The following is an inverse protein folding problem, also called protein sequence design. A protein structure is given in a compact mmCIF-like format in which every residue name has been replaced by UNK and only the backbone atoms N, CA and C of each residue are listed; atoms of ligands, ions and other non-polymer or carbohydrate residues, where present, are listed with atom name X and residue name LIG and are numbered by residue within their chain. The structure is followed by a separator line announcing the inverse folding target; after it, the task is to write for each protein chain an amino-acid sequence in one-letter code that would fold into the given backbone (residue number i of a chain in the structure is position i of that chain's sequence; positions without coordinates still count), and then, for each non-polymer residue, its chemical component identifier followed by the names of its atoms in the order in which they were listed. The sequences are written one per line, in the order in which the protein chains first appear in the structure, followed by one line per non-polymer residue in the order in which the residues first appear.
data_IF_940617059207
#
_entry.id   IF_940617059207
#
_cell.length_a   1.000
_cell.length_b   1.000
_cell.length_c   1.000
_cell.angle_alpha   90.00
_cell.angle_beta   90.00
_cell.angle_gamma   90.00
#
_symmetry.space_group_name_H-M   'P 1'
#
loop_
_entity.id
_entity.type
_entity.pdbx_description
1 polymer ?
#
# COMPACT_ATOMS: atom_id res chain seq x y z
N UNK A 1 7.55 2.20 -16.74
CA UNK A 1 8.78 1.95 -16.19
C UNK A 1 9.27 2.32 -15.57
N UNK A 2 10.07 1.99 -14.18
CA UNK A 2 10.28 1.89 -12.28
C UNK A 2 11.68 3.16 -12.60
N UNK A 3 11.27 4.20 -12.55
CA UNK A 3 12.64 5.19 -13.09
C UNK A 3 13.47 5.14 -11.38
N UNK A 4 12.68 4.74 -10.36
CA UNK A 4 14.15 4.40 -9.29
C UNK A 4 14.09 3.04 -8.41
N UNK A 5 13.76 2.50 -9.43
CA UNK A 5 13.58 1.13 -8.59
C UNK A 5 12.97 0.62 -7.27
N UNK A 6 11.61 1.64 -7.60
CA UNK A 6 10.53 1.26 -6.76
C UNK A 6 9.37 0.18 -6.80
N UNK A 7 9.38 -1.07 -6.54
CA UNK A 7 7.99 -1.53 -6.44
C UNK A 7 7.24 -1.48 -5.53
N UNK A 8 5.61 -1.14 -5.97
CA UNK A 8 4.41 -1.33 -5.04
C UNK A 8 4.40 -2.77 -5.26
N UNK A 9 4.02 -3.44 -4.03
CA UNK A 9 4.00 -4.74 -4.16
C UNK A 9 2.86 -5.02 -3.28
N UNK A 10 2.06 -4.62 -2.43
CA UNK A 10 0.87 -4.56 -1.75
C UNK A 10 0.23 -3.18 -1.88
N UNK A 11 -0.57 -2.94 -1.50
CA UNK A 11 -1.65 -1.71 -1.68
C UNK A 11 -3.30 -1.68 -0.86
N UNK A 12 -3.19 -0.91 0.27
CA UNK A 12 -4.91 -0.39 -0.11
C UNK A 12 -5.40 0.62 0.56
N UNK A 13 -6.29 1.29 -0.11
CA UNK A 13 -6.77 2.26 -0.59
C UNK A 13 -8.16 3.08 0.48
N UNK A 14 -7.75 4.12 1.05
CA UNK A 14 -9.23 4.00 1.86
C UNK A 14 -9.55 5.46 1.88
N UNK A 15 -10.69 5.91 2.55
CA UNK A 15 -11.62 7.20 2.05
C UNK A 15 -10.73 8.43 2.56
N UNK A 16 -9.80 8.43 3.50
CA UNK A 16 -9.03 9.27 3.85
C UNK A 16 -6.91 9.16 3.56
N UNK A 17 -6.63 7.37 3.23
CA UNK A 17 -5.14 7.52 3.17
C UNK A 17 -4.75 6.28 2.34
N UNK A 18 -3.79 6.01 1.66
CA UNK A 18 -3.27 4.80 0.92
C UNK A 18 -2.63 4.18 2.05
N UNK A 19 -2.67 3.14 2.56
CA UNK A 19 -1.09 2.19 2.11
C UNK A 19 -0.55 1.30 1.41
N UNK A 20 0.88 1.48 1.49
CA UNK A 20 1.61 0.22 0.67
C UNK A 20 2.88 -0.04 1.53
N UNK A 21 2.69 -1.27 1.13
CA UNK A 21 3.82 -2.65 0.85
C UNK A 21 5.48 -2.26 -0.63
N UNK A 22 5.91 -1.77 0.22
CA UNK A 22 7.05 -1.13 -1.11
C UNK A 22 8.31 -1.89 -0.99
N UNK A 23 9.05 -2.05 -1.34
CA UNK A 23 10.01 -2.36 -2.53
C UNK A 23 11.06 -1.37 -2.81
N UNK A 24 12.13 -1.04 -1.88
CA UNK A 24 12.85 0.43 -2.46
C UNK A 24 14.79 0.33 -2.03
N UNK A 25 15.54 0.48 -2.74
CA UNK A 25 16.50 0.70 -2.69
C UNK A 25 17.19 1.57 -1.69
N UNK A 26 16.60 2.64 -1.51
CA UNK A 26 16.88 3.48 -0.48
C UNK A 26 15.85 4.69 -0.16
N UNK A 27 16.00 5.09 1.16
CA UNK A 27 14.92 6.47 1.31
C UNK A 27 14.83 7.99 0.22
N UNK A 28 15.57 8.06 -0.65
CA UNK A 28 15.77 8.89 -1.69
C UNK A 28 15.19 7.89 -2.89
N UNK A 29 15.26 6.85 -3.44
CA UNK A 29 14.27 6.50 -4.21
C UNK A 29 12.71 6.06 -4.19
N UNK A 30 12.37 6.04 -2.46
CA UNK A 30 11.48 5.85 -2.40
C UNK A 30 10.30 7.28 -2.23
N UNK A 31 11.34 8.30 -1.78
CA UNK A 31 10.72 9.86 -1.74
C UNK A 31 10.39 10.39 -2.95
N UNK A 32 11.22 10.17 -3.80
CA UNK A 32 10.74 10.18 -5.19
C UNK A 32 9.78 9.85 -6.32
N UNK A 33 10.04 7.92 -5.73
CA UNK A 33 8.83 7.79 -5.94
C UNK A 33 7.31 7.68 -5.49
N UNK A 34 7.04 8.42 -4.52
CA UNK A 34 5.79 8.32 -3.66
C UNK A 34 5.62 10.30 -3.89
N UNK A 35 6.74 10.64 -4.05
CA UNK A 35 6.41 11.87 -4.62
C UNK A 35 5.80 12.14 -5.89
N UNK A 36 5.86 11.63 -7.00
CA UNK A 36 5.64 11.36 -8.46
C UNK A 36 4.23 10.77 -8.24
N UNK A 37 4.45 9.56 -7.59
CA UNK A 37 2.65 9.14 -7.05
C UNK A 37 1.60 9.59 -6.48
N UNK A 38 1.75 10.78 -5.74
CA UNK A 38 0.84 11.85 -5.12
C UNK A 38 0.67 12.81 -6.00
N UNK A 39 1.73 13.25 -7.30
CA UNK A 39 1.32 14.21 -8.22
C UNK A 39 0.50 13.63 -8.93
N UNK A 40 0.63 12.66 -9.43
CA UNK A 40 0.01 11.43 -10.54
C UNK A 40 -1.72 11.23 -9.62
N UNK A 41 -1.88 10.87 -8.71
CA UNK A 41 -3.15 10.63 -7.83
C UNK A 41 -3.72 12.22 -7.53
N UNK A 42 -3.10 12.68 -7.46
CA UNK A 42 -3.73 14.36 -7.12
C UNK A 42 -4.12 15.37 -8.31
N UNK A 43 -2.93 14.79 -9.40
CA UNK A 43 -3.73 15.62 -10.68
C UNK A 43 -5.21 14.55 -11.09
N UNK A 44 -5.18 13.16 -10.89
CA UNK A 44 -6.64 12.54 -11.50
C UNK A 44 -7.49 12.87 -10.57
N UNK A 45 -7.18 12.73 -9.23
CA UNK A 45 -8.66 12.89 -8.53
C UNK A 45 -9.25 14.60 -8.66
N UNK A 46 -8.28 15.44 -8.70
CA UNK A 46 -8.61 17.16 -9.58
C UNK A 46 -9.49 17.07 -10.39
N UNK A 47 -8.66 16.41 -11.58
CA UNK A 47 -9.69 16.25 -12.69
C UNK A 47 -10.86 15.43 -13.51
N UNK A 48 -10.98 14.30 -11.84
CA UNK A 48 -12.39 13.48 -11.91
C UNK A 48 -13.29 14.73 -10.96
N UNK A 49 -12.84 15.43 -10.06
CA UNK A 49 -13.56 16.63 -9.46
C UNK A 49 -14.35 17.75 -10.20
N UNK A 50 -13.63 17.67 -11.15
CA UNK A 50 -13.71 19.07 -11.92
C UNK A 50 -13.11 20.47 -11.15
N UNK A 51 -12.09 19.83 -9.95
CA UNK A 51 -11.56 20.63 -9.26
C UNK A 51 -10.08 21.11 -9.25
N UNK A 52 -9.43 21.98 -8.51
CA UNK A 52 -7.80 21.83 -8.43
C UNK A 52 -7.42 22.29 -6.82
N UNK A 53 -5.96 22.09 -6.70
CA UNK A 53 -5.73 22.24 -5.48
C UNK A 53 -4.37 21.07 -4.81
N UNK A 54 -4.20 20.89 -3.33
CA UNK A 54 -3.84 19.91 -2.94
C UNK A 54 -4.66 18.83 -2.50
N UNK A 55 -4.60 17.61 -2.41
CA UNK A 55 -5.24 16.31 -2.33
C UNK A 55 -4.49 15.59 -1.29
N UNK A 56 -3.35 15.88 -0.88
CA UNK A 56 -2.60 15.37 0.19
C UNK A 56 -1.95 16.42 0.92
N UNK A 57 -2.34 16.38 1.91
CA UNK A 57 -2.05 17.47 3.41
C UNK A 57 -0.51 17.41 3.51
N UNK A 58 -0.08 15.67 4.16
CA UNK A 58 1.27 15.87 4.34
C UNK A 58 2.40 15.22 3.47
N UNK A 59 3.34 15.13 4.30
CA UNK A 59 4.41 13.64 4.56
C UNK A 59 4.20 12.37 4.27
N UNK A 60 4.50 11.65 2.77
CA UNK A 60 4.64 10.22 3.87
C UNK A 60 5.10 9.60 4.90
N UNK A 61 4.36 8.92 5.55
CA UNK A 61 4.76 7.92 6.59
C UNK A 61 5.21 6.78 6.12
N UNK A 62 6.95 6.57 6.32
CA UNK A 62 7.63 4.91 6.41
C UNK A 62 7.95 4.63 7.73
N UNK A 63 7.90 3.02 7.24
CA UNK A 63 8.85 1.63 8.52
C UNK A 63 9.23 1.41 7.37
N UNK A 64 10.57 1.24 8.06
CA UNK A 64 11.46 -0.01 7.26
C UNK A 64 11.25 -1.37 8.33
N UNK A 65 10.99 -2.51 7.65
CA UNK A 65 10.87 -3.93 7.86
C UNK A 65 11.81 -4.50 7.78
N UNK A 66 12.34 -5.17 8.87
CA UNK A 66 13.92 -5.93 8.73
C UNK A 66 13.42 -7.54 9.51
N UNK A 67 12.35 -7.88 9.83
CA UNK A 67 12.08 -9.25 10.08
C UNK A 67 10.98 -9.91 9.30
N UNK A 68 11.08 -10.98 9.41
CA UNK A 68 10.03 -12.02 8.99
C UNK A 68 8.66 -11.64 8.99
N UNK A 69 8.44 -11.39 10.98
CA UNK A 69 7.87 -11.13 11.40
C UNK A 69 6.77 -9.48 11.32
N UNK A 70 7.95 -8.59 10.71
CA UNK A 70 7.40 -7.38 10.86
C UNK A 70 6.84 -7.27 9.52
N UNK A 71 7.34 -7.94 8.45
CA UNK A 71 6.84 -8.16 6.84
C UNK A 71 5.41 -8.85 6.86
N UNK A 72 5.71 -10.27 7.83
CA UNK A 72 3.89 -10.93 7.71
C UNK A 72 2.71 -9.86 8.56
N UNK A 73 2.99 -9.11 9.82
CA UNK A 73 2.18 -8.20 9.81
C UNK A 73 1.98 -6.88 9.29
N UNK A 74 2.79 -6.60 8.37
CA UNK A 74 2.76 -5.52 7.30
C UNK A 74 1.64 -6.32 6.23
N UNK A 75 1.78 -7.04 5.83
CA UNK A 75 0.78 -7.63 4.60
C UNK A 75 -0.43 -7.87 5.31
N UNK A 76 -0.59 -8.55 6.75
CA UNK A 76 -1.83 -8.80 7.15
C UNK A 76 -2.51 -6.86 7.70
N UNK A 77 -1.85 -6.12 8.05
CA UNK A 77 -1.91 -5.11 8.19
C UNK A 77 -2.79 -4.34 6.52
N UNK A 78 -1.63 -4.79 6.29
CA UNK A 78 -1.89 -3.69 4.30
C UNK A 78 -3.90 -4.07 3.83
N UNK A 79 -3.75 -5.77 4.11
CA UNK A 79 -4.85 -6.25 3.32
C UNK A 79 -5.87 -6.21 4.51
N UNK A 80 -5.83 -6.54 5.56
CA UNK A 80 -6.66 -6.62 6.35
C UNK A 80 -7.47 -5.13 6.80
N UNK A 81 -6.74 -3.83 6.49
CA UNK A 81 -6.97 -2.88 6.70
C UNK A 81 -8.24 -2.30 6.98
N UNK A 82 -9.12 -2.68 5.87
CA UNK A 82 -10.53 -2.76 5.63
C UNK A 82 -11.56 -3.02 6.46
N UNK A 83 -11.39 -4.31 6.90
CA UNK A 83 -12.04 -4.93 7.89
C UNK A 83 -11.50 -3.84 9.41
N UNK A 84 -10.29 -3.79 9.58
CA UNK A 84 -10.17 -3.04 11.12
C UNK A 84 -10.96 -1.47 11.25
N UNK A 85 -10.96 -1.02 10.08
CA UNK A 85 -11.89 0.41 10.18
C UNK A 85 -12.86 -0.05 9.59
N UNK A 86 -13.62 -0.75 9.09
CA UNK A 86 -15.36 -1.62 9.86
C UNK A 86 -15.08 -2.06 11.09
N UNK A 87 -14.63 -2.38 11.73
CA UNK A 87 -14.50 -2.76 13.35
C UNK A 87 -14.89 -1.45 14.55
N UNK A 88 -13.90 -0.66 13.63
CA UNK A 88 -13.62 0.67 14.22
C UNK A 88 -14.87 1.43 14.04
N UNK A 89 -15.90 1.41 13.11
CA UNK A 89 -16.96 1.68 13.18
C UNK A 89 -18.25 0.90 13.74
N UNK A 90 -18.28 -0.26 14.53
CA UNK A 90 -19.06 -0.85 14.57
C UNK A 90 -19.71 -1.92 14.17
N UNK A 91 -19.17 -1.88 12.61
CA UNK A 91 -19.59 -2.68 11.59
C UNK A 91 -18.38 -3.91 11.65
N UNK A 92 -19.19 -5.10 10.76
CA UNK A 92 -18.41 -6.27 10.35
C UNK A 92 -18.50 -6.64 9.10
N UNK A 93 -17.48 -6.86 8.35
CA UNK A 93 -17.48 -7.58 7.10
C UNK A 93 -17.68 -9.35 7.30
N UNK A 94 -18.15 -9.81 6.13
CA UNK A 94 -18.25 -11.01 6.09
C UNK A 94 -17.13 -12.22 6.13
N UNK A 95 -16.97 -13.02 6.47
CA UNK A 95 -15.25 -14.08 7.10
C UNK A 95 -14.56 -13.74 5.17
N UNK A 96 -15.20 -13.81 4.19
CA UNK A 96 -14.45 -14.29 2.74
C UNK A 96 -14.78 -12.73 1.98
N UNK A 97 -15.25 -12.15 2.50
CA UNK A 97 -15.08 -10.39 2.44
C UNK A 97 -13.68 -10.28 1.62
N UNK A 98 -13.21 -9.43 0.54
CA UNK A 98 -12.35 -9.42 0.07
C UNK A 98 -12.06 -7.47 -0.20
N UNK A 99 -11.60 -6.72 0.21
CA UNK A 99 -11.27 -4.89 0.10
C UNK A 99 -11.20 -5.10 -1.37
N UNK A 100 -12.35 -4.41 -2.41
CA UNK A 100 -11.64 -4.27 -3.88
C UNK A 100 -10.96 -3.23 -3.82
N UNK A 101 -10.42 -2.46 -2.71
CA UNK A 101 -9.55 -1.18 -3.23
C UNK A 101 -8.51 -1.75 -2.47
N UNK A 102 -7.86 -3.02 -2.42
CA UNK A 102 -6.55 -3.81 -1.90
C UNK A 102 -5.95 -4.27 -3.49
N UNK A 103 -4.86 -4.51 -3.31
CA UNK A 103 -4.16 -5.44 -4.36
C UNK A 103 -4.29 -6.78 -3.92
N UNK A 104 -5.31 -7.57 -3.46
CA UNK A 104 -6.41 -8.63 -2.93
C UNK A 104 -7.21 -8.73 -3.42
N UNK A 105 -8.15 -7.13 -4.25
CA UNK A 105 -9.49 -7.24 -4.67
C UNK A 105 -9.33 -6.64 -6.24
N UNK A 106 -7.75 -6.58 -6.17
CA UNK A 106 -7.70 -5.79 -8.08
C UNK A 106 -6.83 -7.02 -8.24
N UNK A 107 -6.83 -8.15 -8.40
CA UNK A 107 -6.05 -9.54 -9.23
C UNK A 107 -5.53 -8.95 -10.32
N UNK A 108 -6.51 -8.41 -11.52
CA UNK A 108 -5.84 -8.20 -12.65
C UNK A 108 -5.00 -6.88 -12.82
N UNK A 109 -4.42 -6.83 -11.52
CA UNK A 109 -3.63 -5.29 -11.75
C UNK A 109 -2.21 -5.77 -11.44
N UNK A 110 -1.59 -5.85 -12.74
CA UNK A 110 0.06 -6.62 -12.88
C UNK A 110 0.92 -5.73 -12.19
N UNK A 111 0.80 -5.66 -10.74
CA UNK A 111 1.98 -5.15 -9.76
C UNK A 111 3.08 -6.14 -10.27
N UNK A 112 4.28 -5.28 -9.76
CA UNK A 112 5.62 -6.20 -9.97
C UNK A 112 6.07 -7.21 -8.70
N UNK A 113 6.43 -8.75 -9.30
CA UNK A 113 6.83 -9.16 -7.98
C UNK A 113 7.61 -9.10 -6.86
N UNK A 114 7.43 -9.22 -5.35
CA UNK A 114 8.56 -8.45 -4.84
C UNK A 114 9.59 -9.72 -5.07
N UNK A 115 11.02 -9.22 -4.70
CA UNK A 115 12.51 -9.33 -5.09
C UNK A 115 12.87 -9.74 -3.99
N UNK A 116 13.45 -8.78 -3.10
CA UNK A 116 13.60 -9.18 -2.02
C UNK A 116 13.19 -10.43 -0.90
N UNK A 117 14.09 -10.87 -0.59
CA UNK A 117 14.14 -12.48 0.21
C UNK A 117 12.59 -12.27 0.77
N UNK A 118 12.90 -11.43 2.02
CA UNK A 118 11.80 -10.92 2.84
C UNK A 118 10.29 -11.13 2.78
N UNK A 119 10.48 -10.21 1.54
CA UNK A 119 8.75 -10.26 0.86
C UNK A 119 8.10 -11.26 0.02
N UNK A 120 9.30 -12.10 -0.64
CA UNK A 120 8.97 -13.22 -1.30
C UNK A 120 9.03 -14.23 -0.36
N UNK A 121 9.71 -14.62 0.23
CA UNK A 121 9.23 -16.32 1.13
C UNK A 121 9.50 -15.59 2.64
N UNK A 122 10.34 -14.44 3.35
CA UNK A 122 10.86 -14.51 4.12
C UNK A 122 9.52 -14.80 5.36
N UNK A 123 8.70 -14.06 5.29
CA UNK A 123 7.50 -13.70 5.97
C UNK A 123 6.79 -14.77 6.09
N UNK A 124 6.90 -15.78 5.25
CA UNK A 124 5.93 -16.92 5.69
C UNK A 124 6.82 -18.32 6.70
N UNK A 125 7.82 -18.19 7.13
CA UNK A 125 8.44 -18.83 8.29
C UNK A 125 8.42 -17.64 9.42
N UNK A 126 7.79 -16.66 9.60
CA UNK A 126 7.19 -16.38 10.57
C UNK A 126 6.61 -17.02 11.81
N UNK A 127 6.70 -17.31 12.80
CA UNK A 127 6.01 -17.74 13.82
C UNK A 127 4.61 -17.04 13.75
N UNK A 128 3.28 -18.21 14.22
CA UNK A 128 2.22 -17.39 14.78
C UNK A 128 2.35 -15.94 15.60
#
# INVERSE_FOLDING_TARGET
GDRFDVRVVQFSIQGNHIHLLVEAPNRRALGRAIQGLSIRVAKGLNRMMGRSGRVFDDRYHARVLRTPTEVRNAIHYVLGNARKHATQRGETYAPDYVDPYSSAGAPDLALPPAQTWLLRAGWKRAGP
#
